data_IF_865748621182
#
_entry.id   IF_865748621182
#
_cell.length_a   1.000
_cell.length_b   1.000
_cell.length_c   1.000
_cell.angle_alpha   90.00
_cell.angle_beta   90.00
_cell.angle_gamma   90.00
#
_symmetry.space_group_name_H-M   'P 1'
#
loop_
_entity.id
_entity.type
_entity.pdbx_description
1 polymer ?
#
# COMPACT_ATOMS: atom_id res chain seq x y z
N UNK A 1 -25.24 15.51 -13.52
CA UNK A 1 -24.32 16.72 -13.31
C UNK A 1 -23.32 16.58 -12.35
N UNK A 2 -22.00 15.88 -12.01
CA UNK A 2 -20.78 17.02 -13.13
C UNK A 2 -20.00 15.78 -13.20
N UNK A 3 -20.17 14.66 -14.57
CA UNK A 3 -19.37 13.60 -14.81
C UNK A 3 -17.88 13.58 -14.56
N UNK A 4 -17.62 14.43 -14.64
CA UNK A 4 -15.99 15.48 -15.41
C UNK A 4 -15.06 15.72 -14.01
N UNK A 5 -15.36 15.56 -12.87
CA UNK A 5 -14.67 15.59 -11.66
C UNK A 5 -14.01 14.48 -11.31
N UNK A 6 -14.27 13.12 -11.43
CA UNK A 6 -13.59 11.98 -11.15
C UNK A 6 -12.44 11.23 -11.65
N UNK A 7 -11.52 10.95 -10.27
CA UNK A 7 -10.21 10.11 -11.01
C UNK A 7 -10.56 8.91 -12.69
N UNK A 8 -9.39 8.81 -12.96
CA UNK A 8 -9.49 7.90 -13.87
C UNK A 8 -10.02 6.72 -13.23
N UNK A 9 -11.32 5.77 -13.68
CA UNK A 9 -11.55 4.67 -13.65
C UNK A 9 -11.41 3.46 -14.53
N UNK A 10 -10.73 2.57 -14.06
CA UNK A 10 -10.52 1.14 -15.14
C UNK A 10 -11.36 -0.04 -14.37
N UNK A 11 -12.11 -0.27 -15.16
CA UNK A 11 -12.81 -1.73 -14.93
C UNK A 11 -12.27 -3.28 -15.59
N UNK A 12 -12.45 -3.67 -14.74
CA UNK A 12 -11.72 -5.16 -14.92
C UNK A 12 -12.71 -6.20 -14.12
N UNK A 13 -12.98 -7.57 -15.08
CA UNK A 13 -13.23 -8.66 -14.75
C UNK A 13 -13.49 -8.83 -12.88
N UNK A 14 -13.98 -9.49 -11.86
CA UNK A 14 -14.27 -9.10 -10.88
C UNK A 14 -13.37 -10.69 -10.56
N UNK A 15 -12.92 -11.99 -11.09
CA UNK A 15 -11.79 -12.96 -10.86
C UNK A 15 -10.69 -12.45 -11.17
N UNK A 16 -10.52 -11.25 -11.85
CA UNK A 16 -8.74 -10.72 -12.17
C UNK A 16 -8.82 -9.62 -10.96
N UNK A 17 -9.34 -9.23 -10.00
CA UNK A 17 -8.85 -8.63 -8.56
C UNK A 17 -8.23 -10.31 -7.68
N UNK A 18 -7.03 -9.63 -7.25
CA UNK A 18 -6.47 -10.59 -6.54
C UNK A 18 -7.28 -11.63 -5.64
N UNK A 19 -6.62 -12.68 -5.46
CA UNK A 19 -7.98 -13.60 -3.95
C UNK A 19 -7.59 -13.39 -3.09
N UNK A 20 -8.50 -11.67 -2.75
CA UNK A 20 -8.02 -11.12 -1.52
C UNK A 20 -8.99 -12.24 0.17
N UNK A 21 -9.43 -13.33 -0.57
CA UNK A 21 -9.66 -14.47 -0.32
C UNK A 21 -8.78 -15.09 0.63
N UNK A 22 -7.31 -15.09 -0.60
CA UNK A 22 -6.08 -16.10 0.29
C UNK A 22 -5.64 -15.07 1.66
N UNK A 23 -6.24 -14.23 1.65
CA UNK A 23 -5.41 -13.03 2.65
C UNK A 23 -5.71 -13.47 4.26
N UNK A 24 -6.95 -14.02 4.23
CA UNK A 24 -7.08 -15.19 5.46
C UNK A 24 -5.98 -15.54 5.94
N UNK A 25 -5.09 -16.51 5.52
CA UNK A 25 -4.13 -17.02 5.63
C UNK A 25 -2.72 -16.14 6.54
N UNK A 26 -3.01 -14.46 6.42
CA UNK A 26 -2.39 -13.84 7.11
C UNK A 26 -2.83 -14.01 8.76
N UNK A 27 -4.04 -14.24 8.93
CA UNK A 27 -4.32 -14.10 10.07
C UNK A 27 -4.75 -15.50 10.97
N UNK A 28 -5.08 -16.66 10.07
CA UNK A 28 -4.72 -18.00 10.64
C UNK A 28 -4.70 -19.02 9.67
N UNK A 29 -4.26 -20.03 10.46
CA UNK A 29 -3.90 -21.50 9.74
C UNK A 29 -4.57 -22.06 9.22
N UNK A 30 -6.22 -21.80 9.67
CA UNK A 30 -7.73 -22.77 9.33
C UNK A 30 -8.76 -21.17 8.70
N UNK A 31 -8.68 -20.96 8.08
CA UNK A 31 -9.51 -19.64 7.79
C UNK A 31 -11.02 -20.51 7.26
N UNK A 32 -11.28 -21.57 6.83
CA UNK A 32 -12.04 -21.87 6.14
C UNK A 32 -13.33 -22.34 7.30
N UNK A 33 -12.61 -22.41 8.70
CA UNK A 33 -13.08 -22.58 10.15
C UNK A 33 -13.17 -22.28 10.52
N UNK A 34 -12.22 -20.93 11.16
CA UNK A 34 -12.39 -19.53 12.00
C UNK A 34 -12.78 -18.34 11.38
N UNK A 35 -12.19 -18.17 9.96
CA UNK A 35 -13.06 -16.82 9.57
C UNK A 35 -15.19 -16.49 9.44
N UNK A 36 -15.24 -17.99 9.13
CA UNK A 36 -17.22 -17.44 9.16
C UNK A 36 -17.20 -17.03 10.68
N UNK A 37 -16.71 -17.99 11.69
CA UNK A 37 -16.74 -17.37 12.99
C UNK A 37 -16.70 -15.99 13.24
N UNK A 38 -15.72 -15.66 13.29
CA UNK A 38 -15.30 -14.12 13.61
C UNK A 38 -15.72 -13.25 12.76
N UNK A 39 -16.70 -13.29 11.16
CA UNK A 39 -17.23 -12.62 10.27
C UNK A 39 -18.39 -13.01 11.48
N UNK A 40 -19.23 -13.94 11.78
CA UNK A 40 -20.31 -13.90 12.60
C UNK A 40 -20.24 -12.98 13.84
N UNK A 41 -19.10 -13.28 15.00
CA UNK A 41 -18.67 -12.77 15.65
C UNK A 41 -18.87 -10.82 15.49
N UNK A 42 -18.13 -10.52 14.11
CA UNK A 42 -18.21 -9.27 14.31
C UNK A 42 -19.79 -8.66 13.72
N UNK A 43 -21.25 -9.55 13.90
CA UNK A 43 -22.00 -9.12 13.73
C UNK A 43 -23.04 -8.85 14.85
N UNK A 44 -22.25 -8.84 16.24
CA UNK A 44 -23.04 -9.10 17.73
C UNK A 44 -22.74 -7.31 17.82
N UNK A 45 -21.77 -6.59 17.16
CA UNK A 45 -22.08 -5.30 17.30
C UNK A 45 -21.13 -4.41 16.00
N UNK A 46 -22.18 -4.45 15.39
CA UNK A 46 -22.01 -4.23 13.58
C UNK A 46 -21.96 -2.06 14.33
N UNK A 47 -20.61 -2.04 13.02
CA UNK A 47 -20.73 -0.42 12.73
C UNK A 47 -20.67 -0.33 11.31
N UNK A 48 -20.91 0.48 10.76
CA UNK A 48 -20.91 0.87 9.21
C UNK A 48 -20.47 2.41 9.48
N UNK A 49 -19.59 2.21 9.00
CA UNK A 49 -18.19 3.08 8.57
C UNK A 49 -18.78 4.09 7.69
N UNK A 50 -18.98 5.37 7.87
CA UNK A 50 -19.10 6.53 7.13
C UNK A 50 -18.07 7.00 6.30
N UNK A 51 -16.82 6.49 6.10
CA UNK A 51 -15.39 6.99 5.53
C UNK A 51 -16.01 8.89 4.94
N UNK A 52 -15.98 8.96 4.06
CA UNK A 52 -16.18 10.35 3.31
C UNK A 52 -17.48 10.78 3.76
N UNK A 53 -18.45 10.54 3.73
CA UNK A 53 -19.99 10.35 4.12
C UNK A 53 -20.54 11.31 4.76
N UNK A 54 -20.82 12.46 5.12
CA UNK A 54 -21.61 13.36 5.96
C UNK A 54 -22.73 12.91 6.45
N UNK A 55 -23.56 12.43 5.96
CA UNK A 55 -25.14 11.77 6.15
C UNK A 55 -25.10 9.87 5.47
N UNK A 56 -25.57 9.34 5.87
CA UNK A 56 -26.29 8.32 5.70
C UNK A 56 -26.86 8.09 3.88
N UNK A 57 -27.60 9.20 3.94
CA UNK A 57 -28.27 9.39 2.41
C UNK A 57 -26.97 9.70 1.49
N UNK A 58 -25.69 9.99 1.80
CA UNK A 58 -24.62 9.79 0.90
C UNK A 58 -24.20 8.57 0.81
N UNK A 59 -24.07 7.59 1.53
CA UNK A 59 -23.32 6.05 1.44
C UNK A 59 -24.71 5.17 0.00
N UNK A 60 -23.71 4.42 -0.59
CA UNK A 60 -24.41 3.38 -1.46
C UNK A 60 -25.76 2.93 -1.22
N UNK A 61 -26.93 2.93 -1.64
CA UNK A 61 -28.13 1.88 -0.81
C UNK A 61 -28.40 0.67 -1.09
N UNK A 62 -27.05 0.52 -2.01
CA UNK A 62 -26.88 -1.35 -2.98
C UNK A 62 -26.01 -1.53 -2.13
N UNK A 63 -25.70 -1.57 -1.03
CA UNK A 63 -24.35 -1.71 -0.49
C UNK A 63 -24.21 -1.24 1.17
N UNK A 64 -24.44 -2.52 1.92
CA UNK A 64 -23.60 -2.39 3.17
C UNK A 64 -21.80 -2.96 3.80
N UNK A 65 -21.51 -1.82 4.23
CA UNK A 65 -20.06 -2.03 4.49
C UNK A 65 -20.44 -2.22 5.77
N UNK A 66 -19.81 -3.42 6.61
CA UNK A 66 -20.28 -3.89 8.05
C UNK A 66 -18.46 -4.05 8.86
N UNK A 67 -18.43 -3.03 9.98
CA UNK A 67 -16.71 -3.51 10.23
C UNK A 67 -17.07 -4.27 11.59
N UNK A 68 -16.65 -4.91 12.15
CA UNK A 68 -16.31 -5.35 13.33
C UNK A 68 -15.51 -6.21 13.43
N UNK A 69 -15.20 -6.86 14.64
CA UNK A 69 -15.68 -5.96 16.01
C UNK A 69 -15.25 -4.76 16.77
N UNK A 70 -15.91 -4.14 17.12
CA UNK A 70 -15.61 -2.71 17.59
C UNK A 70 -14.40 -2.78 18.51
N UNK A 71 -13.78 -1.91 18.81
CA UNK A 71 -12.84 -1.55 19.45
C UNK A 71 -11.65 -2.19 19.31
N UNK A 72 -11.60 -3.62 18.61
CA UNK A 72 -10.26 -4.50 18.27
C UNK A 72 -10.08 -3.55 17.28
N UNK A 73 -8.15 -3.68 17.36
CA UNK A 73 -7.13 -3.44 16.50
C UNK A 73 -6.99 -3.91 15.19
N UNK A 74 -7.72 -4.98 14.95
CA UNK A 74 -7.91 -5.65 13.99
C UNK A 74 -9.26 -6.09 13.55
N UNK A 75 -9.78 -4.83 12.27
CA UNK A 75 -11.10 -5.06 12.09
C UNK A 75 -11.39 -6.16 11.15
N UNK A 76 -12.46 -6.63 11.27
CA UNK A 76 -13.30 -7.33 9.57
C UNK A 76 -14.17 -6.61 9.09
N UNK A 77 -14.03 -6.43 7.66
CA UNK A 77 -14.71 -5.81 6.29
C UNK A 77 -15.53 -7.06 5.74
N UNK A 78 -17.23 -6.25 6.10
CA UNK A 78 -18.31 -7.19 5.38
C UNK A 78 -18.64 -6.27 4.14
N UNK A 79 -18.97 -6.67 3.11
CA UNK A 79 -19.59 -6.02 1.68
C UNK A 79 -20.80 -6.88 1.64
N UNK A 80 -21.87 -6.31 1.96
CA UNK A 80 -23.24 -6.94 1.79
C UNK A 80 -23.34 -6.04 0.75
N UNK A 81 -24.34 -7.42 -0.27
CA UNK A 81 -25.41 -6.50 -1.55
C UNK A 81 -26.92 -6.17 -0.95
N UNK A 82 -27.22 -5.26 -1.23
CA UNK A 82 -28.92 -4.88 -0.83
C UNK A 82 -29.81 -4.81 -1.48
N UNK A 83 -30.68 -5.12 -1.11
CA UNK A 83 -32.22 -4.87 -1.77
C UNK A 83 -33.34 -4.31 -1.07
N UNK A 84 -33.99 -3.84 -1.20
CA UNK A 84 -35.24 -2.98 -0.64
C UNK A 84 -34.89 -2.81 1.38
N UNK A 85 -33.67 -2.83 1.47
CA UNK A 85 -32.88 -2.80 3.30
C UNK A 85 -32.82 -3.94 3.44
N UNK A 86 -32.73 -5.08 2.41
CA UNK A 86 -32.87 -6.31 3.02
C UNK A 86 -31.55 -6.83 2.68
N UNK A 87 -30.52 -7.68 3.43
CA UNK A 87 -29.05 -8.00 3.21
C UNK A 87 -29.26 -9.29 2.33
N UNK A 88 -29.05 -9.27 0.82
CA UNK A 88 -29.24 -10.53 0.13
C UNK A 88 -27.73 -11.40 0.01
N UNK A 89 -26.66 -10.97 -0.04
CA UNK A 89 -25.64 -11.89 -0.18
C UNK A 89 -24.23 -11.14 0.49
N UNK A 90 -22.93 -11.52 1.13
CA UNK A 90 -21.96 -11.22 1.30
C UNK A 90 -21.04 -11.11 -0.19
N UNK A 91 -20.62 -10.21 -0.63
CA UNK A 91 -19.97 -9.95 -1.69
C UNK A 91 -18.46 -10.13 -1.63
N UNK A 92 -17.72 -10.02 -0.42
CA UNK A 92 -16.38 -9.87 -0.36
C UNK A 92 -16.39 -9.46 1.39
N UNK A 93 -15.36 -10.23 1.60
CA UNK A 93 -14.68 -9.90 3.46
C UNK A 93 -13.43 -9.83 3.14
N UNK A 94 -12.86 -8.70 4.39
CA UNK A 94 -11.48 -8.76 4.39
C UNK A 94 -11.22 -8.14 5.85
N UNK A 95 -9.61 -8.19 6.14
CA UNK A 95 -9.16 -7.83 6.90
C UNK A 95 -8.52 -6.49 7.03
N UNK A 96 -8.63 -5.63 7.99
CA UNK A 96 -8.70 -4.44 7.88
C UNK A 96 -7.90 -3.85 9.77
N UNK A 97 -7.12 -3.03 9.36
CA UNK A 97 -6.38 -1.94 10.55
C UNK A 97 -6.13 -1.49 10.58
N UNK A 98 -5.83 0.06 11.45
CA UNK A 98 -5.73 1.53 11.58
C UNK A 98 -4.31 1.54 11.75
N UNK A 99 -3.47 2.41 10.26
CA UNK A 99 -2.34 3.03 10.69
C UNK A 99 -2.20 4.46 11.34
N UNK A 100 -1.73 4.91 12.45
CA UNK A 100 -1.64 6.20 13.61
C UNK A 100 -1.06 7.08 12.12
N UNK A 101 -0.16 6.65 11.35
CA UNK A 101 0.21 8.10 10.59
C UNK A 101 -0.89 7.95 9.66
N UNK A 102 -1.04 9.10 8.92
CA UNK A 102 -1.67 9.62 7.63
C UNK A 102 -0.84 10.42 6.59
N UNK A 103 -1.08 10.09 5.52
CA UNK A 103 -0.47 10.57 4.35
C UNK A 103 -1.06 11.71 3.32
N UNK A 104 -0.69 12.97 3.01
CA UNK A 104 -1.27 13.42 1.54
C UNK A 104 -1.05 12.67 0.72
N UNK A 105 -2.27 12.49 -0.22
CA UNK A 105 -2.31 11.63 -1.48
C UNK A 105 -3.47 12.24 -1.93
N UNK A 106 -3.18 12.36 -3.50
CA UNK A 106 -4.38 12.43 -4.00
C UNK A 106 -4.33 11.22 -5.30
N UNK A 107 -5.65 10.67 -5.56
CA UNK A 107 -6.33 9.45 -6.35
C UNK A 107 -6.18 10.27 -7.91
N UNK A 108 -5.25 9.59 -8.38
CA UNK A 108 -4.69 9.53 -10.19
C UNK A 108 -5.69 8.55 -10.55
N UNK A 109 -6.32 7.56 -10.49
CA UNK A 109 -6.64 6.54 -10.91
C UNK A 109 -7.16 5.26 -9.69
N UNK A 110 -8.25 4.70 -10.25
CA UNK A 110 -9.29 3.61 -9.57
C UNK A 110 -9.31 2.57 -10.24
N UNK A 111 -8.72 0.97 -9.89
CA UNK A 111 -9.28 0.02 -10.64
C UNK A 111 -9.84 -0.58 -9.57
N UNK A 112 -10.78 -1.09 -10.46
CA UNK A 112 -12.19 -1.19 -9.75
C UNK A 112 -13.12 -2.49 -10.77
N UNK A 113 -13.50 -3.60 -9.82
CA UNK A 113 -14.45 -4.69 -10.56
C UNK A 113 -15.12 -4.29 -10.93
N UNK A 114 -16.23 -4.86 -11.46
CA UNK A 114 -17.64 -4.93 -12.28
C UNK A 114 -18.55 -5.26 -11.20
N UNK A 115 -18.58 -5.68 -10.17
CA UNK A 115 -19.52 -5.58 -9.57
C UNK A 115 -19.30 -4.59 -8.29
N UNK A 116 -18.45 -3.61 -8.58
CA UNK A 116 -18.29 -2.75 -8.34
C UNK A 116 -17.93 -2.71 -6.13
N UNK A 117 -17.84 -3.51 -5.92
CA UNK A 117 -17.39 -4.06 -4.36
C UNK A 117 -16.25 -3.71 -4.02
N UNK A 118 -15.13 -3.33 -5.00
CA UNK A 118 -13.44 -3.67 -4.37
C UNK A 118 -13.17 -3.08 -5.04
N UNK A 119 -11.34 -1.75 -5.02
CA UNK A 119 -10.86 -1.23 -5.58
C UNK A 119 -9.66 -1.24 -5.10
N UNK A 120 -8.36 -0.83 -6.07
CA UNK A 120 -7.26 -0.80 -5.81
C UNK A 120 -6.95 0.85 -6.45
N UNK A 121 -6.56 1.73 -5.43
CA UNK A 121 -6.17 3.48 -5.84
C UNK A 121 -4.86 3.53 -6.17
N UNK A 122 -4.50 3.90 -7.43
CA UNK A 122 -2.82 4.87 -7.44
C UNK A 122 -3.02 6.03 -6.89
N UNK A 123 -2.23 5.80 -6.09
CA UNK A 123 -2.11 6.93 -4.85
C UNK A 123 -0.95 7.84 -5.43
N UNK A 124 -1.16 9.19 -5.48
CA UNK A 124 0.46 9.77 -5.46
C UNK A 124 0.11 10.79 -4.38
N UNK A 125 1.91 10.67 -3.29
CA UNK A 125 1.69 11.11 -2.13
C UNK A 125 2.97 12.67 -2.50
N UNK A 126 2.96 13.08 -3.43
CA UNK A 126 3.75 14.25 -3.88
C UNK A 126 5.11 13.34 -4.45
N UNK A 127 5.60 14.56 -4.98
CA UNK A 127 7.08 14.36 -5.92
C UNK A 127 6.94 13.02 -7.12
N UNK A 128 5.61 12.45 -7.47
CA UNK A 128 5.86 11.52 -8.09
C UNK A 128 5.95 10.21 -7.67
N UNK A 129 5.61 9.95 -6.31
CA UNK A 129 5.99 9.16 -5.28
C UNK A 129 4.38 8.40 -5.57
N UNK A 130 4.11 7.31 -5.74
CA UNK A 130 3.01 6.13 -6.34
C UNK A 130 3.15 5.48 -5.30
N UNK A 131 1.80 4.81 -4.20
CA UNK A 131 1.42 4.20 -3.93
C UNK A 131 0.28 3.44 -4.40
N UNK A 132 0.05 1.92 -4.44
CA UNK A 132 -0.94 1.21 -4.93
C UNK A 132 -1.59 0.42 -3.52
N UNK A 133 -3.02 0.36 -3.20
CA UNK A 133 -3.17 0.40 -1.84
C UNK A 133 -4.38 0.27 -2.21
N UNK A 134 -5.09 -1.51 -1.55
CA UNK A 134 -6.53 -1.77 -1.54
C UNK A 134 -7.06 -0.39 -1.13
N UNK A 135 -8.39 0.03 -1.37
CA UNK A 135 -8.90 0.52 -0.19
C UNK A 135 -10.74 -0.03 0.09
N UNK A 136 -10.44 -0.10 1.19
CA UNK A 136 -11.20 -0.70 2.72
C UNK A 136 -12.02 -0.27 2.49
N UNK A 137 -12.33 1.18 2.16
CA UNK A 137 -13.82 1.71 2.16
C UNK A 137 -14.45 2.25 1.06
N UNK A 138 -13.98 1.42 0.16
CA UNK A 138 -14.08 1.97 -0.80
C UNK A 138 -15.60 1.70 -1.53
N UNK A 139 -16.32 0.93 -0.85
CA UNK A 139 -17.76 0.62 -0.91
C UNK A 139 -18.37 1.95 -0.55
N UNK A 140 -17.86 2.14 0.72
CA UNK A 140 -18.83 3.55 1.21
C UNK A 140 -18.23 5.10 0.18
N UNK A 141 -16.94 4.92 -0.03
CA UNK A 141 -16.22 6.16 -0.22
C UNK A 141 -16.82 6.53 -1.76
N UNK A 142 -16.61 5.07 -2.92
CA UNK A 142 -15.96 5.44 -4.19
C UNK A 142 -17.18 6.78 -5.13
N UNK A 143 -18.15 6.74 -4.15
CA UNK A 143 -18.96 8.47 -4.74
C UNK A 143 -18.38 9.32 -4.51
N UNK A 144 -17.58 9.42 -3.54
CA UNK A 144 -17.76 10.62 -2.70
C UNK A 144 -15.71 11.13 -3.43
N UNK A 145 -15.12 10.46 -4.41
CA UNK A 145 -13.74 10.91 -4.97
C UNK A 145 -13.44 11.33 -6.39
N UNK A 146 -12.99 12.60 -5.76
CA UNK A 146 -13.01 13.57 -7.09
C UNK A 146 -11.83 13.23 -7.75
N UNK A 147 -11.17 14.21 -8.83
CA UNK A 147 -10.20 14.35 -9.15
C UNK A 147 -9.40 15.68 -8.44
N UNK A 148 -7.87 15.26 -8.44
CA UNK A 148 -7.17 16.54 -8.33
C UNK A 148 -7.51 16.63 -6.61
N UNK A 149 -8.50 16.42 -6.00
CA UNK A 149 -8.62 16.43 -4.57
C UNK A 149 -7.50 15.91 -4.09
N UNK A 150 -6.65 16.45 -2.87
CA UNK A 150 -5.94 15.58 -1.68
C UNK A 150 -6.73 15.20 -0.47
N UNK A 151 -6.48 14.13 -0.34
CA UNK A 151 -6.99 13.16 1.09
C UNK A 151 -6.17 12.97 2.22
N UNK A 152 -6.27 12.70 3.79
CA UNK A 152 -5.37 12.30 4.24
C UNK A 152 -5.78 10.84 4.40
N UNK A 153 -4.81 10.34 3.84
CA UNK A 153 -5.07 8.65 4.01
C UNK A 153 -4.10 7.90 4.89
N UNK A 154 -4.81 7.08 5.30
CA UNK A 154 -4.21 6.04 6.22
C UNK A 154 -3.12 4.49 5.81
N UNK A 155 -2.04 4.19 5.51
CA UNK A 155 -1.55 3.12 4.55
C UNK A 155 -1.07 2.00 5.78
N UNK A 156 -1.53 0.70 5.59
CA UNK A 156 -1.15 0.11 6.41
C UNK A 156 -0.83 -1.19 5.45
N UNK A 157 -0.33 -2.15 5.83
CA UNK A 157 -0.05 -3.56 5.17
C UNK A 157 -0.20 -4.90 6.10
N UNK A 158 -0.68 -6.27 5.14
CA UNK A 158 -0.17 -7.54 6.17
C UNK A 158 1.03 -7.92 5.04
N UNK A 159 1.69 -8.30 5.87
CA UNK A 159 3.46 -9.14 5.59
C UNK A 159 3.16 -10.46 5.55
N UNK A 160 3.29 -11.16 4.20
CA UNK A 160 3.32 -12.79 3.67
C UNK A 160 4.61 -12.90 3.96
N UNK A 161 5.87 -12.61 3.76
CA UNK A 161 7.53 -12.80 4.21
C UNK A 161 8.17 -11.58 4.21
N UNK A 162 8.92 -11.58 5.32
CA UNK A 162 9.40 -10.66 5.51
C UNK A 162 11.06 -11.39 6.15
N UNK A 163 12.32 -10.56 5.91
CA UNK A 163 13.54 -11.29 5.95
C UNK A 163 14.68 -9.63 6.44
N UNK A 164 15.84 -9.95 7.09
CA UNK A 164 16.38 -8.83 7.12
C UNK A 164 17.29 -8.45 6.18
N UNK A 165 17.65 -7.41 6.14
CA UNK A 165 18.53 -6.69 5.04
C UNK A 165 20.27 -6.69 5.42
N UNK A 166 20.88 -7.67 4.92
CA UNK A 166 22.38 -8.18 5.58
C UNK A 166 22.96 -6.58 5.74
N UNK A 167 23.60 -6.09 6.66
CA UNK A 167 24.73 -5.45 6.28
C UNK A 167 25.54 -5.38 5.72
N UNK A 168 25.86 -4.07 4.68
CA UNK A 168 27.06 -4.13 3.77
C UNK A 168 26.36 -5.23 2.62
N UNK A 169 24.80 -5.39 2.57
CA UNK A 169 24.26 -6.38 1.06
C UNK A 169 24.34 -5.74 -0.36
N UNK A 170 25.62 -5.66 -1.05
CA UNK A 170 26.13 -5.34 -1.93
C UNK A 170 25.48 -5.55 -3.02
N UNK A 171 24.79 -5.44 -4.15
CA UNK A 171 24.77 -5.37 -5.83
C UNK A 171 25.71 -5.22 -6.97
N UNK A 172 26.27 -5.97 -7.22
CA UNK A 172 27.37 -5.86 -8.32
C UNK A 172 26.57 -5.47 -9.36
N UNK A 173 26.17 -4.45 -9.74
CA UNK A 173 25.49 -3.92 -11.06
C UNK A 173 26.53 -4.09 -12.54
N UNK A 174 26.54 -5.07 -13.06
CA UNK A 174 27.50 -5.49 -14.17
C UNK A 174 26.94 -4.94 -15.98
N UNK A 175 25.59 -4.21 -15.98
CA UNK A 175 24.70 -3.75 -16.96
C UNK A 175 25.42 -3.01 -17.50
N UNK A 176 26.11 -2.79 -18.79
CA UNK A 176 26.88 -1.59 -19.40
C UNK A 176 26.10 -0.59 -19.24
N UNK A 177 24.59 -0.81 -19.38
CA UNK A 177 23.81 0.54 -19.46
C UNK A 177 23.49 1.34 -18.09
N UNK A 178 23.12 0.43 -17.08
CA UNK A 178 23.04 0.81 -15.84
C UNK A 178 24.42 1.08 -15.00
N UNK A 179 25.81 0.51 -15.40
CA UNK A 179 26.90 1.19 -14.91
C UNK A 179 27.07 2.18 -15.79
N UNK A 180 26.82 2.69 -17.19
CA UNK A 180 27.31 4.12 -17.79
C UNK A 180 25.77 5.25 -17.21
N UNK A 181 24.54 4.69 -17.02
CA UNK A 181 23.92 5.97 -16.05
C UNK A 181 24.16 5.85 -15.18
N UNK A 182 24.74 5.12 -14.23
CA UNK A 182 25.43 5.59 -12.71
C UNK A 182 26.81 6.38 -12.90
N UNK A 183 27.34 6.06 -13.46
CA UNK A 183 28.54 7.12 -13.92
C UNK A 183 28.28 8.33 -14.31
N UNK A 184 27.60 8.49 -15.38
CA UNK A 184 26.77 9.80 -15.72
C UNK A 184 26.61 10.50 -15.23
N UNK A 185 25.39 9.79 -14.00
CA UNK A 185 24.46 10.73 -12.77
C UNK A 185 25.73 11.28 -12.02
N UNK A 186 26.54 10.34 -11.81
CA UNK A 186 27.66 11.10 -10.47
C UNK A 186 28.35 12.33 -10.99
N UNK A 187 29.04 11.63 -12.26
CA UNK A 187 29.96 12.98 -12.92
C UNK A 187 29.20 14.27 -13.07
N UNK A 188 28.02 14.00 -13.75
CA UNK A 188 27.03 15.41 -13.52
C UNK A 188 26.47 15.65 -12.63
N UNK A 189 26.01 15.31 -11.79
CA UNK A 189 26.04 16.00 -10.25
C UNK A 189 26.86 16.48 -9.44
N UNK A 190 28.41 15.47 -9.87
CA UNK A 190 29.97 16.14 -8.93
C UNK A 190 29.96 17.72 -9.80
N UNK A 191 29.95 17.85 -11.19
CA UNK A 191 30.25 18.66 -11.64
C UNK A 191 29.21 19.79 -11.67
N UNK A 192 27.91 19.82 -11.06
CA UNK A 192 26.91 20.32 -10.64
C UNK A 192 26.41 21.04 -9.35
N UNK A 193 27.53 20.39 -8.34
CA UNK A 193 27.44 20.38 -7.43
C UNK A 193 26.33 19.77 -6.10
N UNK A 194 26.44 18.48 -6.78
CA UNK A 194 24.66 17.64 -5.87
C UNK A 194 23.61 17.76 -6.63
N UNK A 195 23.43 19.15 -7.37
CA UNK A 195 22.46 19.46 -8.02
C UNK A 195 21.85 19.16 -9.28
N UNK A 196 21.09 17.99 -10.02
CA UNK A 196 20.23 17.91 -11.00
C UNK A 196 20.00 19.21 -11.94
N UNK A 197 20.80 18.70 -13.00
CA UNK A 197 20.51 19.64 -13.96
C UNK A 197 18.90 19.71 -14.73
N UNK A 198 18.19 20.90 -15.29
CA UNK A 198 17.34 20.80 -15.68
C UNK A 198 16.75 19.60 -17.39
N UNK A 199 18.06 19.29 -17.84
CA UNK A 199 18.74 18.76 -19.14
C UNK A 199 18.94 17.59 -18.48
N UNK A 200 19.16 17.20 -17.78
CA UNK A 200 19.60 15.75 -17.20
C UNK A 200 20.04 14.47 -17.71
N UNK A 201 18.57 14.52 -18.03
CA UNK A 201 18.62 13.03 -19.00
C UNK A 201 19.14 12.81 -20.74
N UNK A 202 19.36 14.26 -21.08
CA UNK A 202 19.62 14.22 -22.39
C UNK A 202 21.26 14.27 -21.87
N UNK A 203 22.55 14.83 -21.19
CA UNK A 203 23.38 15.07 -20.46
C UNK A 203 23.92 13.47 -20.23
N UNK A 204 22.96 12.38 -19.54
CA UNK A 204 23.46 10.97 -19.32
C UNK A 204 23.58 10.79 -20.87
N UNK A 205 22.36 10.88 -21.85
CA UNK A 205 22.62 9.94 -23.24
C UNK A 205 23.80 10.13 -23.91
N UNK A 206 23.96 11.63 -23.79
CA UNK A 206 25.42 12.14 -24.84
C UNK A 206 26.81 11.59 -23.65
N UNK A 207 26.74 11.16 -22.39
CA UNK A 207 27.80 11.16 -21.65
C UNK A 207 28.47 9.78 -22.38
N UNK A 208 29.25 9.83 -22.30
CA UNK A 208 30.27 8.71 -22.42
C UNK A 208 31.79 8.84 -21.62
N UNK A 209 31.99 7.08 -21.69
CA UNK A 209 33.13 6.40 -20.60
C UNK A 209 34.44 7.32 -20.83
N UNK A 210 35.33 7.95 -20.28
CA UNK A 210 36.47 8.29 -20.25
C UNK A 210 37.46 7.63 -20.04
N UNK A 211 37.59 6.44 -19.71
CA UNK A 211 38.13 5.60 -19.33
C UNK A 211 37.69 4.09 -19.09
N UNK A 212 38.50 2.62 -19.42
CA UNK A 212 38.13 1.41 -19.00
C UNK A 212 37.37 1.39 -17.57
N UNK A 213 37.79 1.89 -16.66
CA UNK A 213 37.29 1.58 -15.11
C UNK A 213 36.25 2.53 -14.91
N UNK A 214 35.31 2.83 -16.14
CA UNK A 214 34.34 3.46 -16.24
C UNK A 214 33.06 2.67 -16.77
N UNK A 215 33.65 1.93 -17.29
CA UNK A 215 33.14 0.06 -17.51
C UNK A 215 33.29 -0.94 -16.10
N UNK A 216 33.80 -0.83 -15.16
CA UNK A 216 33.98 -1.66 -14.45
C UNK A 216 32.85 -1.78 -13.49
N UNK A 217 32.36 -2.82 -12.98
CA UNK A 217 31.13 -3.33 -12.57
C UNK A 217 31.00 -2.18 -11.37
N UNK A 218 29.74 -1.65 -10.88
CA UNK A 218 29.79 -0.77 -10.08
C UNK A 218 28.74 -1.39 -8.56
N UNK A 219 29.83 -1.44 -7.77
CA UNK A 219 29.05 -1.64 -6.12
C UNK A 219 28.20 -1.05 -5.49
N UNK A 220 27.18 -1.23 -5.27
CA UNK A 220 26.28 -0.34 -4.85
C UNK A 220 25.67 -0.72 -3.46
N UNK A 221 26.24 0.08 -2.19
CA UNK A 221 25.23 -0.57 -1.18
C UNK A 221 23.77 -0.70 -1.07
N UNK A 222 23.01 -1.64 -1.34
CA UNK A 222 21.84 -2.30 -0.68
C UNK A 222 20.93 -1.85 0.71
N UNK A 223 22.17 -1.84 1.77
CA UNK A 223 21.67 -2.12 3.12
C UNK A 223 21.26 -1.06 3.59
N UNK A 224 20.96 0.16 3.01
CA UNK A 224 19.90 0.99 3.55
C UNK A 224 19.09 1.78 2.68
N UNK A 225 19.31 1.06 1.22
CA UNK A 225 17.86 1.75 0.49
C UNK A 225 16.49 1.44 0.55
N UNK A 226 15.60 2.40 0.38
CA UNK A 226 14.41 2.55 0.89
C UNK A 226 13.55 2.39 -0.30
N UNK A 227 12.99 0.81 -0.59
CA UNK A 227 12.71 1.00 -2.58
C UNK A 227 10.76 0.14 -2.27
N UNK A 228 10.31 0.74 -3.11
CA UNK A 228 9.19 0.11 -2.93
C UNK A 228 8.66 -0.09 -4.55
N UNK A 229 8.21 -1.65 -4.76
CA UNK A 229 8.13 -1.87 -6.15
C UNK A 229 6.16 -2.63 -6.30
N UNK A 230 5.41 -1.99 -6.50
CA UNK A 230 3.86 -2.27 -6.72
C UNK A 230 3.86 -3.99 -7.59
N UNK A 231 2.92 -4.82 -7.66
CA UNK A 231 3.00 -5.11 -8.34
C UNK A 231 1.92 -5.29 -9.90
N UNK A 232 2.97 -6.23 -10.82
CA UNK A 232 2.67 -6.06 -12.53
C UNK A 232 1.33 -6.40 -13.11
N UNK A 233 0.61 -6.58 -12.63
CA UNK A 233 -1.28 -7.50 -12.72
C UNK A 233 -1.72 -6.16 -12.58
N UNK A 234 -2.85 -5.74 -13.14
CA UNK A 234 -4.12 -5.05 -12.99
C UNK A 234 -4.60 -5.60 -12.45
N UNK A 235 -5.35 -4.92 -10.87
CA UNK A 235 -6.38 -5.41 -9.93
C UNK A 235 -5.68 -6.17 -8.83
N UNK A 236 -3.82 -5.82 -9.34
CA UNK A 236 -3.28 -6.75 -7.77
C UNK A 236 -2.37 -6.11 -7.48
N UNK A 237 -1.58 -4.71 -8.31
CA UNK A 237 -0.20 -3.47 -7.55
C UNK A 237 -0.69 -3.12 -6.17
N UNK A 238 -1.76 -3.84 -5.71
CA UNK A 238 -1.69 -3.22 -3.98
C UNK A 238 -0.57 -4.32 -3.20
N UNK A 239 -0.60 -5.71 -4.01
CA UNK A 239 1.03 -6.75 -3.58
C UNK A 239 1.87 -5.97 -4.10
N UNK A 240 2.43 -5.82 -2.93
CA UNK A 240 3.98 -4.83 -3.55
C UNK A 240 5.19 -5.79 -2.64
N UNK A 241 6.20 -5.18 -3.54
CA UNK A 241 7.47 -5.54 -2.62
C UNK A 241 7.87 -4.53 -1.73
N UNK A 242 8.91 -4.29 -0.44
CA UNK A 242 9.26 -3.50 -0.18
C UNK A 242 10.64 -4.01 0.47
N UNK A 243 11.43 -2.72 0.49
CA UNK A 243 12.52 -2.58 1.62
C UNK A 243 12.33 -1.20 2.50
N UNK A 244 12.61 -1.03 3.92
CA UNK A 244 12.47 -0.29 4.50
C UNK A 244 13.04 -0.24 5.78
N UNK A 245 13.44 0.72 6.84
CA UNK A 245 13.72 0.73 7.69
C UNK A 245 12.88 0.78 9.03
N UNK A 246 13.13 -0.58 9.82
CA UNK A 246 12.19 -0.18 11.26
C UNK A 246 12.38 0.59 12.28
N UNK A 247 10.97 1.40 12.19
CA UNK A 247 11.13 2.89 12.86
C UNK A 247 10.45 2.56 14.25
N UNK A 248 9.24 1.73 14.12
CA UNK A 248 8.76 1.23 15.22
C UNK A 248 8.41 -0.09 15.65
N UNK A 249 7.69 -0.88 16.26
CA UNK A 249 7.96 -2.33 17.10
C UNK A 249 6.72 -2.44 17.69
N UNK A 250 5.50 -2.70 17.62
CA UNK A 250 4.32 -2.76 18.88
C UNK A 250 3.66 -4.43 18.69
N UNK A 251 2.83 -4.68 19.31
CA UNK A 251 1.49 -5.98 19.20
C UNK A 251 0.29 -5.80 19.27
N UNK A 252 -0.84 -5.87 18.25
CA UNK A 252 -2.03 -6.07 18.58
C UNK A 252 -2.05 -7.55 19.20
N UNK A 253 -3.69 -7.92 19.96
CA UNK A 253 -3.87 -9.04 20.32
C UNK A 253 -5.31 -8.87 19.49
N UNK A 254 -5.48 -9.79 18.75
CA UNK A 254 -7.11 -10.38 18.00
C UNK A 254 -7.40 -11.83 18.04
N UNK A 255 -8.56 -11.64 18.32
CA UNK A 255 -9.11 -13.32 18.47
C UNK A 255 -8.08 -14.56 19.18
N UNK A 256 -7.46 -13.92 20.35
CA UNK A 256 -6.08 -14.40 21.14
C UNK A 256 -5.29 -14.96 20.77
N UNK A 257 -4.63 -13.93 19.55
CA UNK A 257 -3.64 -14.66 18.89
C UNK A 257 -3.21 -13.06 18.94
N UNK A 258 -1.38 -13.27 19.49
CA UNK A 258 -1.03 -12.22 19.42
C UNK A 258 0.10 -11.41 18.13
N UNK A 259 -0.23 -10.88 17.16
CA UNK A 259 0.33 -10.14 16.22
C UNK A 259 1.64 -8.59 16.18
N UNK A 260 2.88 -9.12 15.63
CA UNK A 260 3.94 -8.31 15.55
C UNK A 260 3.72 -7.14 14.53
N UNK A 261 4.00 -5.78 14.93
CA UNK A 261 3.45 -4.56 14.37
C UNK A 261 4.62 -3.99 14.16
N UNK A 262 4.98 -3.49 12.99
CA UNK A 262 5.86 -2.55 12.56
C UNK A 262 5.60 -1.09 12.12
N UNK A 263 6.39 -0.04 12.49
CA UNK A 263 6.45 0.60 11.79
C UNK A 263 7.56 1.02 11.00
N UNK A 264 7.26 0.88 9.44
CA UNK A 264 8.23 1.02 8.33
C UNK A 264 8.52 2.20 7.47
N UNK A 265 9.45 2.40 6.90
CA UNK A 265 9.76 3.77 6.10
C UNK A 265 9.39 2.94 4.65
N UNK A 266 8.67 3.30 3.78
CA UNK A 266 8.30 3.01 2.84
C UNK A 266 8.56 3.32 1.83
N UNK A 267 8.83 4.99 1.43
CA UNK A 267 9.29 5.96 0.35
C UNK A 267 10.02 7.28 1.16
N UNK A 268 11.34 7.49 0.88
CA UNK A 268 12.60 7.90 1.57
C UNK A 268 13.00 9.26 0.37
N UNK A 269 12.19 9.66 -0.02
CA UNK A 269 13.02 11.19 -1.03
C UNK A 269 13.72 12.15 -0.34
N UNK A 270 14.87 13.07 -1.11
CA UNK A 270 15.13 13.71 -0.33
C UNK A 270 15.09 15.00 0.05
N UNK A 271 13.83 15.79 -0.53
CA UNK A 271 13.12 16.68 -0.74
C UNK A 271 11.17 16.61 0.13
N UNK A 272 11.17 15.03 0.60
CA UNK A 272 10.29 15.24 1.50
C UNK A 272 10.50 14.47 3.22
N UNK A 273 8.97 14.19 3.51
CA UNK A 273 9.62 13.68 4.81
C UNK A 273 8.98 12.08 4.76
N UNK A 274 10.06 11.37 5.58
CA UNK A 274 9.81 9.67 5.07
C UNK A 274 8.62 9.44 5.17
N UNK A 275 7.69 8.53 4.35
CA UNK A 275 6.19 8.07 4.34
C UNK A 275 6.30 6.87 4.87
N UNK A 276 5.81 6.80 5.90
CA UNK A 276 5.66 5.38 6.99
C UNK A 276 4.59 4.67 6.75
N UNK A 277 4.62 3.41 6.48
CA UNK A 277 3.30 2.43 6.89
C UNK A 277 3.63 1.69 8.32
N UNK A 278 2.10 1.09 8.18
CA UNK A 278 1.87 -0.35 9.49
C UNK A 278 2.03 -1.40 8.82
N UNK A 279 2.76 -2.46 9.34
CA UNK A 279 2.62 -3.60 8.42
C UNK A 279 2.39 -4.56 9.41
N UNK A 280 1.74 -5.50 9.54
CA UNK A 280 1.02 -6.46 10.25
C UNK A 280 1.28 -8.06 10.31
N UNK A 281 2.10 -8.45 11.07
CA UNK A 281 2.09 -10.08 10.90
C UNK A 281 2.03 -11.63 11.87
N UNK A 282 1.23 -12.52 11.51
CA UNK A 282 1.01 -13.30 13.03
C UNK A 282 2.55 -14.28 12.89
N UNK A 283 3.01 -13.92 11.76
CA UNK A 283 3.76 -15.28 10.71
C UNK A 283 5.45 -15.39 12.31
N UNK A 284 5.77 -16.08 13.15
CA UNK A 284 6.79 -16.04 14.19
C UNK A 284 8.34 -15.66 13.69
N UNK A 285 8.25 -16.58 12.46
CA UNK A 285 9.63 -16.24 11.37
C UNK A 285 10.05 -14.77 11.53
N UNK A 286 8.55 -13.35 11.33
CA UNK A 286 8.92 -12.70 11.15
C UNK A 286 8.65 -11.53 12.38
N UNK A 287 8.94 -11.94 13.36
CA UNK A 287 8.16 -10.79 14.90
C UNK A 287 9.35 -10.48 15.50
N UNK A 288 10.55 -10.89 15.18
CA UNK A 288 12.03 -10.53 15.88
C UNK A 288 13.23 -9.45 15.14
N UNK A 289 12.39 -8.83 14.33
CA UNK A 289 12.88 -7.34 13.40
C UNK A 289 13.49 -6.38 15.12
N UNK A 290 14.39 -5.85 14.77
CA UNK A 290 14.65 -4.36 15.52
C UNK A 290 14.76 -2.74 15.40
N UNK A 291 14.16 -2.16 16.02
CA UNK A 291 14.30 -0.82 15.52
C UNK A 291 15.65 -0.28 15.21
N UNK A 292 15.72 0.45 13.63
CA UNK A 292 16.88 0.55 12.88
C UNK A 292 17.23 -0.42 12.48
N UNK A 293 16.72 -1.39 12.21
CA UNK A 293 17.02 -2.66 11.21
C UNK A 293 16.35 -2.19 9.97
N UNK A 294 16.92 -2.76 8.37
CA UNK A 294 16.04 -2.54 7.44
C UNK A 294 15.70 -3.93 7.20
N UNK A 295 14.53 -3.98 6.67
CA UNK A 295 13.53 -5.29 6.28
C UNK A 295 12.80 -5.15 4.95
N UNK A 296 12.91 -6.44 4.22
CA UNK A 296 12.13 -6.33 3.07
C UNK A 296 11.44 -7.28 2.78
N UNK A 297 10.35 -7.94 2.25
CA UNK A 297 9.70 -8.55 1.95
C UNK A 297 8.33 -8.11 0.89
N UNK A 298 7.58 -9.29 0.93
CA UNK A 298 5.78 -8.97 0.32
C UNK A 298 5.11 -8.35 1.12
N UNK A 299 4.14 -7.51 0.92
CA UNK A 299 3.37 -7.01 1.69
C UNK A 299 1.87 -6.49 0.82
N UNK A 300 0.35 -6.75 0.84
CA UNK A 300 -0.36 -6.42 0.92
C UNK A 300 -0.88 -4.97 1.12
N UNK A 301 -0.68 -4.01 0.78
CA UNK A 301 -1.15 -2.86 1.13
C UNK A 301 -2.43 -2.09 1.00
N UNK A 302 -2.93 -1.93 1.87
CA UNK A 302 -4.51 -0.87 2.45
C UNK A 302 -4.05 0.33 2.11
N UNK A 303 -5.51 1.00 2.15
CA UNK A 303 -5.53 2.62 2.73
C UNK A 303 -7.04 2.29 3.44
N UNK A 304 -6.99 3.73 4.06
CA UNK A 304 -7.84 3.90 4.71
C UNK A 304 -8.27 5.56 4.55
N UNK A 305 -9.39 6.05 3.62
CA UNK A 305 -9.32 7.27 3.76
C UNK A 305 -11.14 7.93 4.25
N UNK A 306 -10.55 8.63 5.41
CA UNK A 306 -11.82 8.98 6.29
C UNK A 306 -12.22 10.46 6.12
N UNK A 307 -10.85 11.32 5.55
CA UNK A 307 -11.18 13.13 5.69
C UNK A 307 -10.17 13.51 4.26
N UNK A 308 -11.60 14.64 3.62
CA UNK A 308 -10.40 14.78 2.96
C UNK A 308 -9.50 16.30 3.51
N UNK A 309 -8.60 16.53 2.71
CA UNK A 309 -7.23 17.60 2.89
C UNK A 309 -8.18 18.67 2.76
N UNK A 310 -8.34 19.93 3.49
CA UNK A 310 -8.91 21.30 3.37
C UNK A 310 -7.79 21.98 2.96
#
# INVERSE_FOLDING_TARGET
MNNQNRPEIIRIEDQNFGSHVEHWNLLTDEPCTEVPKWLGLALDAPIMPMGLCRHEAEMDQSTWLIQGPSQQSIQLMQVIAVENNKPQAVKTAFPCFESPYKVEAKIERIISCKSNTQAVLRLNLGNNSIVYAFDSLYSVNHQQYLKDQSYWVHLNAWAYELEAVAEGEQLVVDDPASIKHHRALNDILAANDGIAPANLQEQIDAWQPKSEDDKAPVTVDFSKMVAYLYGENIGQEDEAWFQGNVVGKSSFEFMNQTYTVYDVTLIHDENQPAILIRLATKNPAHQNFEIGQYIRGNIWVQANIHNIKQ
#
